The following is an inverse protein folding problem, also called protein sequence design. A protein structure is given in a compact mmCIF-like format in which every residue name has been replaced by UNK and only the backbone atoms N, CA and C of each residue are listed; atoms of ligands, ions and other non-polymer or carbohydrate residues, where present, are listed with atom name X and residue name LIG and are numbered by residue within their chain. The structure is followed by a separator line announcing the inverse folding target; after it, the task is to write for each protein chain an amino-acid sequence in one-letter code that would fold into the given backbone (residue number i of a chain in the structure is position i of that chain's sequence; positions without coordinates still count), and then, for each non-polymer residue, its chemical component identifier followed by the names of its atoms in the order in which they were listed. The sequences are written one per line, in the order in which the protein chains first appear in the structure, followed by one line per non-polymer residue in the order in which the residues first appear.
data_IF_433708524518
#
_entry.id   IF_433708524518
#
_cell.length_a   1.000
_cell.length_b   1.000
_cell.length_c   1.000
_cell.angle_alpha   90.00
_cell.angle_beta   90.00
_cell.angle_gamma   90.00
#
_symmetry.space_group_name_H-M   'P 1'
#
loop_
_entity.id
_entity.type
_entity.pdbx_description
1 polymer ?
#
# COMPACT_ATOMS: atom_id res chain seq x y z
N UNK A 1 18.87 -18.98 -2.77
CA UNK A 1 17.86 -18.84 -1.41
C UNK A 1 16.83 -18.64 -1.66
N UNK A 2 15.66 -19.40 -0.95
CA UNK A 2 14.44 -19.02 -1.47
C UNK A 2 13.95 -17.88 -0.59
N UNK A 3 12.82 -17.32 -1.69
CA UNK A 3 12.23 -15.69 -0.79
C UNK A 3 11.03 -16.89 -0.05
N UNK A 4 11.09 -16.43 0.97
CA UNK A 4 9.82 -16.79 1.78
C UNK A 4 9.13 -15.59 1.93
N UNK A 5 7.44 -16.10 1.67
CA UNK A 5 6.38 -14.76 1.49
C UNK A 5 5.39 -15.32 2.05
N UNK A 6 4.95 -14.15 3.13
CA UNK A 6 3.77 -14.75 3.77
C UNK A 6 2.42 -13.70 2.95
N UNK A 7 1.79 -14.39 3.13
CA UNK A 7 0.14 -13.50 2.69
C UNK A 7 -0.96 -13.37 3.87
N UNK A 8 -1.08 -13.12 3.88
CA UNK A 8 -2.51 -12.00 4.91
C UNK A 8 -3.29 -11.93 3.95
N UNK A 9 -5.03 -12.76 4.29
CA UNK A 9 -6.24 -11.71 3.68
C UNK A 9 -6.51 -10.66 4.55
N UNK A 10 -8.16 -10.40 4.53
CA UNK A 10 -8.86 -9.44 5.42
C UNK A 10 -8.47 -9.81 6.52
N UNK A 11 -8.04 -8.40 7.07
CA UNK A 11 -7.63 -7.81 8.59
C UNK A 11 -8.31 -7.21 9.33
N UNK A 12 -9.33 -7.10 8.55
CA UNK A 12 -10.52 -6.22 9.33
C UNK A 12 -10.35 -5.47 10.83
N UNK A 13 -9.23 -4.54 10.24
CA UNK A 13 -9.06 -3.47 11.16
C UNK A 13 -8.34 -4.06 12.69
N UNK A 14 -7.80 -5.25 12.44
CA UNK A 14 -7.43 -6.18 13.96
C UNK A 14 -5.73 -5.80 13.10
N UNK A 15 -4.98 -4.99 12.97
CA UNK A 15 -3.86 -4.40 12.87
C UNK A 15 -2.54 -5.16 13.75
N UNK A 16 -3.00 -4.43 15.06
CA UNK A 16 -1.81 -4.77 16.10
C UNK A 16 -1.91 -6.29 15.94
N UNK A 17 -2.58 -7.08 16.32
CA UNK A 17 -2.45 -7.96 16.50
C UNK A 17 -1.79 -9.09 15.81
N UNK A 18 -2.32 -8.39 13.94
CA UNK A 18 -1.74 -9.31 13.17
C UNK A 18 -0.20 -8.79 12.88
N UNK A 19 0.07 -7.69 12.91
CA UNK A 19 1.84 -7.14 13.04
C UNK A 19 2.51 -7.86 14.39
N UNK A 20 2.01 -8.23 15.63
CA UNK A 20 2.54 -8.61 16.69
C UNK A 20 3.29 -10.17 15.77
N UNK A 21 1.78 -10.97 15.58
CA UNK A 21 1.89 -12.29 15.23
C UNK A 21 2.98 -12.36 13.67
N UNK A 22 2.96 -11.74 13.08
CA UNK A 22 3.79 -11.21 11.89
C UNK A 22 5.26 -11.30 12.19
N UNK A 23 5.89 -10.43 13.15
CA UNK A 23 6.81 -10.08 14.03
C UNK A 23 7.55 -11.49 14.43
N UNK A 24 6.72 -12.33 15.12
CA UNK A 24 6.61 -13.39 15.98
C UNK A 24 7.35 -14.40 15.27
N UNK A 25 6.79 -14.61 14.01
CA UNK A 25 6.94 -15.62 12.96
C UNK A 25 7.81 -15.13 12.17
N UNK A 26 8.17 -13.82 11.62
CA UNK A 26 9.25 -13.43 11.21
C UNK A 26 10.53 -14.03 11.61
N UNK A 27 10.72 -13.72 12.95
CA UNK A 27 11.94 -14.17 13.62
C UNK A 27 12.70 -15.34 13.79
N UNK A 28 11.81 -16.29 13.26
CA UNK A 28 11.96 -17.85 13.70
C UNK A 28 11.98 -18.71 11.67
N UNK A 29 11.12 -17.37 11.01
CA UNK A 29 11.17 -17.90 9.54
C UNK A 29 11.77 -17.29 8.73
N UNK A 30 12.08 -15.73 8.84
CA UNK A 30 12.96 -15.02 8.15
C UNK A 30 12.40 -14.60 6.78
N UNK A 31 11.34 -14.00 6.85
CA UNK A 31 10.76 -13.47 5.61
C UNK A 31 11.13 -12.47 4.81
N UNK A 32 10.94 -12.88 3.62
CA UNK A 32 11.41 -11.63 2.74
C UNK A 32 10.13 -10.19 2.21
N UNK A 33 9.24 -10.72 2.60
CA UNK A 33 7.99 -10.12 2.25
C UNK A 33 6.68 -10.20 2.40
N UNK A 34 5.89 -9.52 2.76
CA UNK A 34 4.30 -9.52 3.52
C UNK A 34 3.32 -9.39 2.62
N UNK A 35 2.36 -9.92 2.06
CA UNK A 35 1.63 -9.21 1.12
C UNK A 35 0.32 -9.95 1.52
N UNK A 36 -1.16 -8.28 2.15
CA UNK A 36 -2.31 -8.25 2.41
C UNK A 36 -2.98 -7.68 1.20
N UNK A 37 -3.97 -9.03 1.57
CA UNK A 37 -5.07 -9.44 0.17
C UNK A 37 -5.94 -8.51 0.66
N UNK A 38 -6.01 -7.16 0.90
CA UNK A 38 -7.11 -6.10 0.86
C UNK A 38 -7.87 -6.12 2.33
N UNK A 39 -8.76 -5.21 2.76
CA UNK A 39 -9.17 -5.26 3.39
C UNK A 39 -8.86 -5.46 5.08
N UNK A 40 -7.68 -4.35 5.14
CA UNK A 40 -7.16 -3.76 6.11
C UNK A 40 -7.56 -2.47 6.63
N UNK A 41 -8.63 -1.81 6.34
CA UNK A 41 -9.16 -0.89 7.52
C UNK A 41 -10.70 -1.53 7.09
N UNK A 42 -11.32 -1.79 8.31
CA UNK A 42 -12.48 -2.04 8.45
C UNK A 42 -13.64 -0.59 8.13
N UNK A 43 -14.90 -1.38 8.76
CA UNK A 43 -15.70 -0.05 8.62
C UNK A 43 -15.54 1.33 9.39
N UNK A 44 -14.52 1.66 10.16
CA UNK A 44 -13.87 2.81 10.81
C UNK A 44 -15.16 3.20 11.67
N UNK A 45 -15.84 2.29 12.08
CA UNK A 45 -17.54 2.80 12.69
C UNK A 45 -17.36 3.00 14.33
N UNK A 46 -16.08 2.44 14.90
CA UNK A 46 -15.77 2.38 16.07
C UNK A 46 -14.42 2.70 16.44
N UNK A 47 -14.56 3.43 17.86
CA UNK A 47 -13.57 4.20 18.41
C UNK A 47 -12.03 3.69 17.96
N UNK A 48 -12.01 2.37 18.41
CA UNK A 48 -10.98 1.19 18.17
C UNK A 48 -10.47 1.56 16.81
N UNK A 49 -11.09 1.08 15.74
CA UNK A 49 -10.70 1.29 14.49
C UNK A 49 -9.93 2.32 14.37
N UNK A 50 -10.37 3.11 14.34
CA UNK A 50 -9.97 4.57 14.67
C UNK A 50 -8.52 5.20 15.45
N UNK A 51 -8.53 4.32 16.55
CA UNK A 51 -7.34 4.35 17.45
C UNK A 51 -6.26 3.19 16.59
N UNK A 52 -6.69 2.18 15.53
CA UNK A 52 -5.91 1.47 15.31
C UNK A 52 -4.85 1.85 13.94
N UNK A 53 -6.15 2.93 13.17
CA UNK A 53 -5.21 3.63 11.82
C UNK A 53 -4.66 4.66 12.56
N UNK A 54 -4.83 5.46 13.70
CA UNK A 54 -3.60 6.59 14.13
C UNK A 54 -2.55 5.86 14.89
N UNK A 55 -2.73 5.11 15.25
CA UNK A 55 -1.76 4.44 16.00
C UNK A 55 -0.64 3.83 14.76
N UNK A 56 -0.86 3.61 13.36
CA UNK A 56 -0.62 2.95 12.41
C UNK A 56 0.31 4.37 11.67
N UNK A 57 -0.80 5.06 11.88
CA UNK A 57 -0.12 6.59 11.05
C UNK A 57 0.78 7.14 11.57
N UNK A 58 0.70 7.05 13.16
CA UNK A 58 1.88 7.73 14.22
C UNK A 58 3.26 7.13 14.11
N UNK A 59 3.22 5.57 13.54
CA UNK A 59 4.13 4.61 13.73
C UNK A 59 4.38 4.12 15.19
N UNK A 60 3.49 3.92 15.91
CA UNK A 60 3.21 2.79 17.09
C UNK A 60 3.36 1.66 16.54
N UNK A 61 2.24 0.84 15.89
CA UNK A 61 2.78 -0.03 15.05
C UNK A 61 3.85 0.02 14.04
N UNK A 62 5.01 -0.65 14.85
CA UNK A 62 5.98 -1.11 13.61
C UNK A 62 5.96 -2.38 12.56
N UNK A 63 6.00 -2.21 11.86
CA UNK A 63 6.04 -3.02 10.53
C UNK A 63 7.30 -3.82 10.72
N UNK A 64 7.54 -4.97 10.84
CA UNK A 64 9.24 -5.38 10.79
C UNK A 64 9.49 -5.74 9.70
N UNK A 65 8.82 -6.24 8.81
CA UNK A 65 8.96 -6.50 6.74
C UNK A 65 8.65 -5.83 6.04
N UNK A 66 8.89 -5.56 4.54
CA UNK A 66 7.85 -4.69 3.79
C UNK A 66 7.09 -5.67 3.26
N UNK A 67 5.75 -4.97 3.47
CA UNK A 67 4.28 -5.79 3.55
C UNK A 67 3.91 -4.34 2.45
N UNK A 68 3.46 -5.04 1.55
CA UNK A 68 2.34 -5.04 0.33
C UNK A 68 1.08 -5.42 0.00
N UNK A 69 0.45 -4.24 0.35
CA UNK A 69 -1.35 -4.11 0.76
C UNK A 69 -1.84 -3.74 -0.35
N UNK A 70 -3.15 -4.33 -1.23
CA UNK A 70 -3.83 -4.16 -2.08
C UNK A 70 -5.10 -3.76 -1.51
N UNK A 71 -5.81 -2.97 -2.26
CA UNK A 71 -6.99 -2.38 -1.96
C UNK A 71 -8.30 -3.57 -1.67
N UNK A 72 -8.97 -3.17 -0.78
CA UNK A 72 -9.94 -4.20 -0.80
C UNK A 72 -11.48 -3.82 -1.11
N UNK A 73 -12.47 -4.44 -0.83
CA UNK A 73 -13.79 -4.30 -1.34
C UNK A 73 -14.40 -3.01 -0.70
N UNK A 74 -13.80 -2.57 0.44
CA UNK A 74 -13.94 -1.41 0.71
C UNK A 74 -13.34 -0.26 1.02
N UNK A 75 -13.71 1.35 0.49
CA UNK A 75 -12.98 2.52 0.31
C UNK A 75 -12.02 2.30 1.40
N UNK A 76 -10.69 3.17 1.05
CA UNK A 76 -9.71 3.53 2.28
C UNK A 76 -10.20 4.55 3.33
N UNK A 77 -10.02 4.78 4.56
CA UNK A 77 -10.47 6.53 5.22
C UNK A 77 -9.40 7.34 4.15
N UNK A 78 -9.77 8.41 4.42
CA UNK A 78 -9.35 9.88 4.02
C UNK A 78 -7.65 10.05 4.49
N UNK A 79 -7.69 9.90 6.00
CA UNK A 79 -6.40 9.84 6.57
C UNK A 79 -5.55 9.15 5.71
N UNK A 80 -5.57 8.03 5.38
CA UNK A 80 -4.60 6.90 4.80
C UNK A 80 -4.63 7.80 3.32
N UNK A 81 -5.21 7.63 2.75
CA UNK A 81 -5.35 8.03 1.21
C UNK A 81 -4.84 9.27 1.26
N UNK A 82 -5.03 10.47 2.00
CA UNK A 82 -3.92 11.44 2.24
C UNK A 82 -2.27 11.30 2.53
N UNK A 83 -2.10 10.80 2.95
CA UNK A 83 -1.08 9.71 4.03
C UNK A 83 -0.52 8.84 2.35
N UNK A 84 -0.81 8.58 1.80
CA UNK A 84 -0.67 7.59 0.37
C UNK A 84 -0.17 9.02 -0.74
N UNK A 85 -1.10 9.95 -0.60
CA UNK A 85 -1.02 10.77 -1.89
C UNK A 85 0.18 11.94 -1.19
N UNK A 86 0.91 11.95 0.12
CA UNK A 86 2.05 12.48 0.31
C UNK A 86 3.38 11.83 0.35
N UNK A 87 3.39 10.52 0.49
CA UNK A 87 4.45 9.93 0.74
C UNK A 87 4.63 8.79 -0.07
N UNK A 88 3.68 8.44 -0.58
CA UNK A 88 3.21 6.71 -1.25
C UNK A 88 3.24 5.55 -0.54
N UNK A 89 3.60 6.07 0.80
CA UNK A 89 3.88 4.64 1.63
C UNK A 89 2.90 5.42 2.98
N UNK A 90 2.07 4.38 3.91
CA UNK A 90 1.60 4.68 5.31
C UNK A 90 2.44 4.98 5.82
N UNK A 91 3.45 4.00 6.28
CA UNK A 91 4.48 3.56 7.24
C UNK A 91 5.33 3.31 6.72
N UNK A 92 6.64 3.45 7.47
CA UNK A 92 8.10 2.60 7.01
C UNK A 92 7.35 0.77 7.02
N UNK A 93 8.17 0.29 5.59
CA UNK A 93 7.81 -1.14 5.42
C UNK A 93 6.53 -1.27 4.48
N UNK A 94 5.76 -0.16 4.91
CA UNK A 94 4.09 -0.27 4.38
C UNK A 94 3.76 0.15 3.18
N UNK A 95 3.67 -0.82 1.77
CA UNK A 95 3.62 -0.06 0.33
C UNK A 95 2.49 -0.55 -0.10
N UNK A 96 1.96 0.63 -0.63
CA UNK A 96 -0.14 0.47 -1.18
C UNK A 96 0.45 0.15 -2.67
N UNK A 97 0.00 -0.91 -3.16
CA UNK A 97 0.25 -1.21 -4.65
C UNK A 97 -1.14 -0.39 -5.50
N UNK A 98 -2.12 0.17 -4.95
CA UNK A 98 -3.02 0.72 -5.62
C UNK A 98 -4.38 -0.18 -6.24
N UNK A 99 -5.01 0.67 -7.02
CA UNK A 99 -6.01 -0.54 -7.39
C UNK A 99 -5.78 -1.53 -8.37
N UNK A 100 -4.32 -0.93 -9.64
CA UNK A 100 -3.97 -1.59 -10.57
C UNK A 100 -2.33 -1.44 -10.58
N UNK A 101 -1.56 -2.09 -10.39
CA UNK A 101 -0.37 -2.01 -10.55
C UNK A 101 0.36 -3.30 -10.43
N UNK A 102 1.60 -3.11 -11.38
CA UNK A 102 2.68 -3.89 -11.17
C UNK A 102 4.04 -3.52 -10.48
N UNK A 103 4.68 -4.08 -9.41
CA UNK A 103 5.63 -3.31 -8.66
C UNK A 103 6.88 -4.41 -8.96
N UNK A 104 7.78 -4.86 -8.96
CA UNK A 104 9.31 -5.33 -8.86
C UNK A 104 9.84 -5.44 -7.51
N UNK A 105 9.80 -6.10 -6.44
CA UNK A 105 10.56 -6.03 -4.98
C UNK A 105 12.36 -6.40 -5.86
N UNK A 106 12.90 -5.86 -4.80
CA UNK A 106 14.38 -6.16 -4.71
C UNK A 106 14.84 -7.36 -4.85
N UNK A 107 14.23 -8.45 -4.57
CA UNK A 107 14.29 -9.30 -4.70
C UNK A 107 13.81 -10.32 -5.78
N UNK A 108 13.88 -9.79 -7.08
CA UNK A 108 13.47 -9.73 -8.43
C UNK A 108 12.11 -10.65 -8.43
N UNK A 109 11.02 -10.46 -7.61
CA UNK A 109 9.38 -10.83 -7.63
C UNK A 109 8.76 -9.42 -8.21
N UNK A 110 7.84 -10.07 -9.46
CA UNK A 110 7.10 -9.32 -9.80
C UNK A 110 6.11 -9.50 -9.16
N UNK A 111 5.62 -8.70 -8.49
CA UNK A 111 3.62 -8.63 -7.93
C UNK A 111 3.24 -7.73 -8.74
N UNK A 112 1.87 -8.26 -9.38
CA UNK A 112 0.83 -7.73 -9.85
C UNK A 112 -0.64 -7.67 -8.35
N UNK A 113 -1.20 -6.59 -9.10
CA UNK A 113 -2.05 -6.78 -7.92
C UNK A 113 -3.30 -6.04 -8.55
N UNK A 114 -4.38 -6.23 -8.09
CA UNK A 114 -5.82 -5.76 -8.78
C UNK A 114 -6.78 -6.14 -7.69
N UNK A 115 -6.69 -4.93 -7.12
CA UNK A 115 -7.89 -4.36 -5.64
C UNK A 115 -8.96 -3.87 -6.03
N UNK A 116 -10.35 -4.30 -5.25
CA UNK A 116 -11.88 -4.05 -5.57
C UNK A 116 -12.49 -5.49 -5.59
N UNK A 117 -13.76 -4.84 -5.70
CA UNK A 117 -15.09 -5.54 -6.47
C UNK A 117 -15.20 -5.27 -8.06
N UNK A 118 -15.57 -6.53 -8.66
CA UNK A 118 -15.85 -6.30 -10.21
C UNK A 118 -17.46 -5.29 -10.45
N UNK A 119 -17.12 -4.37 -10.68
CA UNK A 119 -18.45 -3.46 -10.90
C UNK A 119 -18.47 -3.14 -12.87
N UNK A 120 -19.72 -3.30 -13.10
CA UNK A 120 -20.11 -3.60 -14.39
C UNK A 120 -20.47 -2.19 -15.33
N UNK A 121 -20.30 -1.11 -13.95
CA UNK A 121 -20.93 0.40 -14.20
C UNK A 121 -19.61 0.81 -13.99
N UNK A 122 -19.14 2.09 -15.14
CA UNK A 122 -18.21 2.89 -15.17
C UNK A 122 -18.33 3.63 -14.83
N UNK A 123 -17.99 3.99 -13.09
CA UNK A 123 -18.32 5.17 -12.57
C UNK A 123 -17.23 5.17 -11.26
N UNK A 124 -16.05 5.26 -11.99
CA UNK A 124 -15.13 5.60 -10.84
C UNK A 124 -13.73 6.29 -11.42
N UNK A 125 -13.09 7.38 -11.62
CA UNK A 125 -12.25 7.90 -11.91
C UNK A 125 -11.35 8.28 -10.86
N UNK A 126 -11.56 7.71 -9.29
CA UNK A 126 -10.76 7.77 -8.20
C UNK A 126 -9.98 6.64 -7.87
N UNK A 127 -8.21 7.11 -7.78
CA UNK A 127 -7.85 5.69 -7.18
C UNK A 127 -7.97 4.99 -6.46
N UNK A 128 -8.90 5.36 -5.63
CA UNK A 128 -9.31 4.81 -3.80
C UNK A 128 -10.35 4.11 -4.21
N UNK A 129 -11.30 4.15 -4.86
CA UNK A 129 -12.30 3.78 -5.75
C UNK A 129 -12.52 1.91 -5.49
N UNK A 130 -12.84 1.32 -4.60
CA UNK A 130 -13.18 -0.53 -4.97
C UNK A 130 -13.51 -1.08 -5.97
N UNK A 131 -14.57 0.20 -6.91
CA UNK A 131 -14.91 -0.63 -8.35
C UNK A 131 -13.80 -0.99 -9.37
N UNK A 132 -13.60 -2.09 -10.02
CA UNK A 132 -12.82 -2.18 -11.25
C UNK A 132 -13.47 -2.76 -12.45
N UNK A 133 -13.87 -2.65 -13.85
CA UNK A 133 -13.72 -2.85 -14.54
C UNK A 133 -13.21 -4.32 -15.27
N UNK A 134 -13.94 -5.06 -15.91
CA UNK A 134 -13.38 -5.87 -16.71
C UNK A 134 -12.29 -5.43 -17.78
N UNK A 135 -11.81 -4.33 -18.35
CA UNK A 135 -11.19 -3.69 -18.97
C UNK A 135 -9.71 -3.39 -18.36
N UNK A 136 -10.16 -3.13 -17.21
CA UNK A 136 -8.94 -2.94 -16.11
C UNK A 136 -8.31 -4.07 -15.76
N UNK A 137 -8.56 -5.10 -15.67
CA UNK A 137 -7.95 -6.40 -15.50
C UNK A 137 -7.88 -7.04 -16.95
N UNK A 138 -8.02 -7.01 -18.04
CA UNK A 138 -7.39 -7.07 -19.28
C UNK A 138 -6.29 -5.87 -19.55
N UNK A 139 -6.26 -5.21 -19.08
CA UNK A 139 -5.38 -3.93 -19.16
C UNK A 139 -3.88 -4.56 -18.47
N UNK A 140 -4.00 -5.55 -17.13
CA UNK A 140 -2.83 -6.03 -16.32
C UNK A 140 -2.57 -7.44 -17.43
N UNK A 141 -3.27 -7.88 -17.77
CA UNK A 141 -2.47 -8.84 -18.84
C UNK A 141 -1.72 -8.80 -19.58
N UNK A 142 -1.48 -7.77 -19.81
CA UNK A 142 -0.33 -7.43 -20.85
C UNK A 142 1.18 -6.39 -20.07
N UNK A 143 0.85 -6.83 -18.97
CA UNK A 143 1.84 -6.22 -18.47
C UNK A 143 3.38 -7.41 -18.21
N UNK A 144 3.09 -8.43 -18.82
CA UNK A 144 4.39 -9.15 -19.00
C UNK A 144 5.04 -8.51 -19.96
N UNK A 145 4.81 -7.69 -20.53
CA UNK A 145 5.59 -7.17 -21.91
C UNK A 145 6.55 -5.77 -21.51
N UNK A 146 5.67 -5.04 -20.30
CA UNK A 146 6.65 -3.73 -20.78
C UNK A 146 7.63 -2.97 -19.84
N UNK A 147 8.81 -3.16 -20.63
CA UNK A 147 9.85 -2.62 -19.93
C UNK A 147 9.73 -1.08 -18.90
N UNK A 148 9.86 -1.32 -17.61
CA UNK A 148 10.39 0.43 -17.21
C UNK A 148 9.42 1.37 -17.49
N UNK A 149 8.43 1.57 -16.85
CA UNK A 149 7.84 3.27 -16.54
C UNK A 149 8.50 3.75 -15.58
N UNK A 150 9.41 4.16 -15.91
CA UNK A 150 9.89 5.53 -14.67
C UNK A 150 9.24 6.06 -13.69
N UNK A 151 9.43 5.52 -12.88
CA UNK A 151 8.80 6.29 -11.34
C UNK A 151 9.02 8.03 -11.75
N UNK A 152 8.34 9.10 -12.00
CA UNK A 152 8.91 10.36 -12.12
C UNK A 152 9.82 10.70 -10.83
N UNK A 153 11.27 11.30 -10.55
CA UNK A 153 11.75 11.79 -9.13
C UNK A 153 11.13 13.42 -9.09
N UNK A 154 10.71 13.28 -7.94
CA UNK A 154 10.02 14.08 -7.52
C UNK A 154 11.35 14.79 -7.51
N UNK A 155 11.19 16.64 -8.28
CA UNK A 155 12.46 17.69 -8.25
C UNK A 155 12.33 18.32 -6.61
N UNK A 156 13.68 17.85 -6.17
CA UNK A 156 13.75 18.47 -5.23
C UNK A 156 14.23 20.24 -5.25
N UNK A 157 13.20 20.16 -4.70
CA UNK A 157 13.15 22.03 -4.57
C UNK A 157 14.71 22.58 -3.60
N UNK A 158 14.81 23.45 -4.40
CA UNK A 158 16.47 24.10 -4.10
C UNK A 158 15.57 25.36 -3.74
N UNK A 159 15.40 25.16 -2.25
CA UNK A 159 15.21 26.63 -1.39
C UNK A 159 16.48 27.58 -1.84
N UNK A 160 16.27 28.38 -2.77
CA UNK A 160 17.29 29.54 -3.03
C UNK A 160 16.87 30.32 -1.77
N UNK A 161 17.77 30.50 -0.34
CA UNK A 161 18.02 31.43 0.37
C UNK A 161 18.05 32.59 -0.72
N UNK A 162 16.55 33.82 -0.64
CA UNK A 162 16.90 34.85 -1.01
C UNK A 162 17.83 35.82 0.52
N UNK A 163 19.27 35.91 0.77
CA UNK A 163 20.03 37.09 1.29
C UNK A 163 20.56 38.12 0.80
N UNK A 164 19.48 39.35 0.82
CA UNK A 164 20.21 40.71 -0.34
C UNK A 164 19.95 41.58 1.21
N UNK A 165 21.43 41.50 1.45
CA UNK A 165 21.42 42.68 2.60
C UNK A 165 22.75 43.21 2.24
N UNK A 166 22.52 44.56 2.10
CA UNK A 166 23.67 45.80 1.58
C UNK A 166 24.66 45.85 0.77
N UNK A 167 24.20 46.52 -0.03
CA UNK A 167 25.20 48.24 -0.15
C UNK A 167 24.54 48.88 -1.46
#
# INVERSE_FOLDING_TARGET
MASKIVVIGAVNCELREVFTKLAKLHVKQNFSLAIIVGDLFGDCSTEHELDEITALLQGNINVPLPTYFGLGSRPLPTRIVERIEENDEVCPNLYFLGKRGTLKTAEGIRLVALGGNLETDSKATNKFHPGYTESDARALYGAHMRRYQRMPKRPRRCNASLTSALR
#
